data_IF_063005903794
#
_entry.id   IF_063005903794
#
_cell.length_a   1.000
_cell.length_b   1.000
_cell.length_c   1.000
_cell.angle_alpha   90.00
_cell.angle_beta   90.00
_cell.angle_gamma   90.00
#
_symmetry.space_group_name_H-M   'P 1'
#
loop_
_entity.id
_entity.type
_entity.pdbx_description
1 polymer ?
#
# COMPACT_ATOMS: atom_id res chain seq x y z
N UNK A 1 -40.55 1.10 -31.96
CA UNK A 1 -39.46 0.31 -32.05
C UNK A 1 -38.08 0.71 -30.88
N UNK A 2 -38.25 0.84 -29.85
CA UNK A 2 -37.28 1.11 -28.78
C UNK A 2 -36.70 -0.19 -28.62
N UNK A 3 -35.53 -0.31 -29.51
CA UNK A 3 -34.64 -1.14 -29.14
C UNK A 3 -33.68 -1.06 -27.83
N UNK A 4 -33.88 -1.83 -26.69
CA UNK A 4 -33.03 -1.18 -25.99
C UNK A 4 -31.53 -1.40 -25.82
N UNK A 5 -30.82 -0.22 -26.14
CA UNK A 5 -29.70 0.07 -26.08
C UNK A 5 -28.94 -0.44 -24.78
N UNK A 6 -28.62 -1.89 -24.88
CA UNK A 6 -27.50 -2.46 -23.66
C UNK A 6 -26.01 -1.37 -23.60
N UNK A 7 -25.56 -1.09 -22.80
CA UNK A 7 -24.55 -0.48 -23.38
C UNK A 7 -23.09 -1.85 -23.41
N UNK A 8 -22.97 -1.44 -24.32
CA UNK A 8 -21.98 -2.43 -25.25
C UNK A 8 -20.99 -2.05 -24.26
N UNK A 9 -20.53 -3.20 -23.48
CA UNK A 9 -18.80 -3.14 -22.50
C UNK A 9 -18.20 -3.01 -23.42
N UNK A 10 -17.49 -2.00 -23.83
CA UNK A 10 -16.17 -1.88 -24.72
C UNK A 10 -15.16 -3.38 -24.00
N UNK A 11 -14.79 -4.24 -24.60
CA UNK A 11 -13.65 -5.21 -24.04
C UNK A 11 -12.29 -4.10 -23.49
N UNK A 12 -12.36 -3.52 -22.54
CA UNK A 12 -10.97 -2.79 -23.22
C UNK A 12 -9.78 -3.60 -22.57
N UNK A 13 -8.67 -3.20 -23.96
CA UNK A 13 -7.83 -4.27 -23.79
C UNK A 13 -6.95 -3.58 -23.10
N UNK A 14 -6.33 -4.31 -21.59
CA UNK A 14 -5.62 -3.66 -20.79
C UNK A 14 -4.02 -3.87 -21.44
N UNK A 15 -3.61 -2.56 -21.75
CA UNK A 15 -2.30 -2.63 -22.26
C UNK A 15 -1.12 -2.60 -20.81
N UNK A 16 0.21 -3.12 -21.66
CA UNK A 16 0.94 -3.15 -20.19
C UNK A 16 1.48 -1.52 -19.42
N UNK A 17 0.86 -0.19 -20.53
CA UNK A 17 0.44 0.85 -19.64
C UNK A 17 -0.62 1.15 -18.77
N UNK A 18 -1.60 0.63 -18.96
CA UNK A 18 -2.98 0.38 -17.80
C UNK A 18 -2.29 0.01 -16.66
N UNK A 19 -1.90 -1.29 -16.94
CA UNK A 19 -1.09 -1.83 -15.61
C UNK A 19 0.09 -0.74 -14.89
N UNK A 20 -0.10 -0.21 -15.13
CA UNK A 20 0.64 1.29 -14.49
C UNK A 20 0.10 2.48 -14.18
N UNK A 21 -1.31 2.05 -14.36
CA UNK A 21 -2.43 3.48 -14.09
C UNK A 21 -2.53 3.79 -12.35
N UNK A 22 -1.51 2.84 -11.34
CA UNK A 22 -2.11 2.64 -9.99
C UNK A 22 -0.61 2.95 -9.65
N UNK A 23 -0.73 3.04 -8.15
CA UNK A 23 0.97 3.39 -7.63
C UNK A 23 0.81 1.82 -7.34
N UNK A 24 2.58 1.60 -7.07
CA UNK A 24 3.07 0.20 -7.31
C UNK A 24 2.69 -0.44 -5.85
N UNK A 25 2.75 -1.84 -5.91
CA UNK A 25 2.16 -2.58 -4.75
C UNK A 25 3.32 -2.09 -3.30
N UNK A 26 2.50 -1.90 -2.35
CA UNK A 26 2.97 -1.02 -0.83
C UNK A 26 3.64 -1.57 -0.42
N UNK A 27 5.22 -1.18 -0.08
CA UNK A 27 6.16 -2.57 0.70
C UNK A 27 5.51 -2.07 2.58
N UNK A 28 5.50 -3.47 2.68
CA UNK A 28 4.97 -3.77 3.97
C UNK A 28 6.46 -4.28 4.99
N UNK A 29 6.60 -3.37 5.85
CA UNK A 29 7.34 -3.29 6.66
C UNK A 29 7.68 -4.93 7.37
N UNK A 30 8.84 -5.48 7.87
CA UNK A 30 8.70 -7.29 8.28
C UNK A 30 8.12 -7.01 9.34
N UNK A 31 7.96 -5.74 10.42
CA UNK A 31 7.98 -5.57 11.85
C UNK A 31 6.59 -6.03 11.92
N UNK A 32 5.66 -5.50 10.95
CA UNK A 32 4.01 -5.43 11.14
C UNK A 32 3.66 -6.57 9.91
N UNK A 33 4.35 -7.57 9.11
CA UNK A 33 4.06 -7.89 8.48
C UNK A 33 2.96 -8.99 8.91
N UNK A 34 3.29 -10.08 9.65
CA UNK A 34 2.16 -10.70 9.63
C UNK A 34 0.86 -9.67 9.94
N UNK A 35 0.58 -9.13 10.44
CA UNK A 35 -0.69 -8.62 11.36
C UNK A 35 -1.60 -8.11 9.80
N UNK A 36 -0.52 -7.40 8.97
CA UNK A 36 -0.97 -6.50 7.96
C UNK A 36 -1.70 -7.46 6.94
N UNK A 37 -0.78 -8.67 6.21
CA UNK A 37 -0.88 -9.72 5.38
C UNK A 37 -1.60 -10.98 5.86
N UNK A 38 -2.34 -11.10 7.11
CA UNK A 38 -3.03 -11.77 7.48
C UNK A 38 -4.52 -11.57 7.26
N UNK A 39 -4.99 -13.17 6.11
CA UNK A 39 -6.12 -13.21 5.62
C UNK A 39 -6.46 -12.29 5.07
N UNK A 40 -5.48 -11.48 4.20
CA UNK A 40 -5.45 -11.34 2.75
C UNK A 40 -5.19 -12.47 1.56
N UNK A 41 -6.06 -11.81 0.60
CA UNK A 41 -5.92 -12.56 -0.74
C UNK A 41 -4.41 -12.44 -1.83
N UNK A 42 -3.95 -13.10 -1.47
CA UNK A 42 -2.32 -12.33 -2.54
C UNK A 42 -2.41 -12.61 -3.81
N UNK A 43 -3.67 -13.26 -4.17
CA UNK A 43 -3.82 -13.39 -5.59
C UNK A 43 -3.10 -14.45 -7.00
N UNK A 44 -2.39 -14.92 -5.66
CA UNK A 44 -1.71 -16.78 -6.31
C UNK A 44 -2.62 -17.34 -7.17
N UNK A 45 -3.51 -17.67 -6.68
CA UNK A 45 -4.53 -18.43 -7.82
C UNK A 45 -4.79 -18.04 -8.99
N UNK A 46 -5.53 -16.59 -9.08
CA UNK A 46 -5.01 -15.73 -10.47
C UNK A 46 -3.85 -15.83 -11.11
N UNK A 47 -2.79 -15.52 -10.19
CA UNK A 47 -2.01 -15.22 -11.07
C UNK A 47 -1.22 -16.70 -11.58
N UNK A 48 -1.22 -17.37 -11.04
CA UNK A 48 -1.06 -18.46 -11.60
C UNK A 48 -1.62 -19.39 -12.64
N UNK A 49 -3.08 -18.48 -12.90
CA UNK A 49 -3.75 -18.97 -14.01
C UNK A 49 -3.27 -17.88 -15.37
N UNK A 50 -3.15 -16.75 -15.07
CA UNK A 50 -2.26 -15.79 -16.26
C UNK A 50 -1.16 -16.45 -16.38
N UNK A 51 -0.68 -17.02 -15.51
CA UNK A 51 1.08 -17.75 -16.17
C UNK A 51 0.29 -18.65 -16.90
N UNK A 52 -0.43 -19.53 -16.82
CA UNK A 52 -0.57 -20.88 -17.37
C UNK A 52 -1.18 -20.38 -19.07
N UNK A 53 -2.11 -19.66 -18.83
CA UNK A 53 -2.31 -18.97 -20.05
C UNK A 53 -1.43 -18.04 -21.11
N UNK A 54 -0.62 -17.41 -20.57
CA UNK A 54 0.94 -16.95 -20.83
C UNK A 54 1.77 -17.85 -21.24
N UNK A 55 1.84 -18.78 -21.01
CA UNK A 55 2.83 -20.49 -20.96
C UNK A 55 1.85 -20.89 -22.53
N UNK A 56 0.42 -21.33 -22.68
CA UNK A 56 0.03 -21.83 -24.08
C UNK A 56 -0.43 -20.52 -25.08
N UNK A 57 -0.72 -19.47 -24.76
CA UNK A 57 -0.45 -18.48 -25.64
C UNK A 57 0.56 -17.77 -25.84
N UNK A 58 1.33 -17.65 -26.78
CA UNK A 58 2.66 -17.04 -26.89
C UNK A 58 2.37 -15.43 -27.03
N UNK A 59 0.82 -14.90 -26.82
CA UNK A 59 0.69 -13.84 -26.99
C UNK A 59 -0.35 -13.18 -25.89
N UNK A 60 -0.24 -12.13 -25.07
CA UNK A 60 -0.89 -11.39 -24.20
C UNK A 60 -2.18 -11.03 -24.93
N UNK A 61 -2.79 -10.74 -25.83
CA UNK A 61 -3.79 -10.49 -26.07
C UNK A 61 -5.09 -11.79 -26.12
N UNK A 62 -4.61 -13.00 -25.82
CA UNK A 62 -5.65 -14.01 -25.84
C UNK A 62 -6.11 -14.48 -24.15
N UNK A 63 -5.11 -13.75 -23.76
CA UNK A 63 -5.26 -13.75 -21.54
C UNK A 63 -5.38 -12.38 -21.01
N UNK A 64 -6.22 -11.49 -22.20
CA UNK A 64 -6.89 -10.69 -21.17
C UNK A 64 -8.04 -10.44 -19.75
N UNK A 65 -8.37 -11.60 -20.24
CA UNK A 65 -9.37 -11.97 -19.42
C UNK A 65 -8.72 -12.91 -17.71
N UNK A 66 -7.96 -13.09 -17.98
CA UNK A 66 -6.73 -13.72 -16.50
C UNK A 66 -5.87 -12.26 -16.03
N UNK A 67 -5.57 -11.57 -17.27
CA UNK A 67 -4.85 -9.86 -16.59
C UNK A 67 -5.58 -9.48 -16.04
N UNK A 68 -7.15 -9.11 -16.36
CA UNK A 68 -8.14 -7.87 -15.79
C UNK A 68 -8.44 -8.79 -14.55
N UNK A 69 -8.44 -9.67 -14.17
CA UNK A 69 -9.12 -10.48 -13.38
C UNK A 69 -7.48 -10.27 -12.36
N UNK A 70 -6.08 -10.27 -12.75
CA UNK A 70 -5.55 -10.52 -11.84
C UNK A 70 -5.24 -8.63 -11.40
N UNK A 71 -5.29 -7.99 -11.92
CA UNK A 71 -5.44 -6.51 -12.17
C UNK A 71 -6.07 -6.27 -10.77
N UNK A 72 -7.52 -6.47 -10.85
CA UNK A 72 -8.71 -5.87 -10.32
C UNK A 72 -8.16 -6.94 -8.80
N UNK A 73 -7.78 -7.91 -9.06
CA UNK A 73 -7.15 -8.40 -7.45
C UNK A 73 -6.20 -7.56 -7.29
N UNK A 74 -5.28 -7.31 -8.05
CA UNK A 74 -4.04 -6.44 -7.15
C UNK A 74 -4.33 -5.45 -6.78
N UNK A 75 -5.40 -4.67 -7.43
CA UNK A 75 -5.82 -3.41 -6.98
C UNK A 75 -6.66 -3.21 -5.22
N UNK A 76 -7.33 -4.28 -5.23
CA UNK A 76 -8.25 -4.64 -4.25
C UNK A 76 -7.33 -5.09 -3.00
N UNK A 77 -6.46 -6.13 -3.39
CA UNK A 77 -5.26 -6.29 -2.33
C UNK A 77 -4.66 -5.28 -1.77
N UNK A 78 -3.96 -4.42 -3.02
CA UNK A 78 -2.89 -3.54 -2.37
C UNK A 78 -3.63 -2.06 -1.52
N UNK A 79 -4.82 -1.88 -1.98
CA UNK A 79 -5.55 -0.99 -0.80
C UNK A 79 -6.08 -1.65 0.18
N UNK A 80 -6.33 -2.86 0.60
CA UNK A 80 -6.64 -3.79 1.87
C UNK A 80 -5.20 -3.31 2.58
N UNK A 81 -3.94 -3.71 2.13
CA UNK A 81 -2.80 -3.42 2.46
C UNK A 81 -2.63 -2.39 2.98
N UNK A 82 -2.59 -1.24 2.06
CA UNK A 82 -2.29 0.13 2.37
C UNK A 82 -3.52 0.94 3.88
N UNK A 83 -4.53 0.25 3.74
CA UNK A 83 -5.43 0.37 5.13
C UNK A 83 -4.89 0.21 6.25
N UNK A 84 -4.61 -1.29 6.15
CA UNK A 84 -4.20 -1.92 7.54
C UNK A 84 -2.55 -1.45 8.00
N UNK A 85 -1.77 -0.96 7.02
CA UNK A 85 -0.33 -0.43 6.85
C UNK A 85 -0.69 0.96 8.18
N UNK A 86 -1.51 1.70 7.06
CA UNK A 86 -1.95 2.71 8.36
C UNK A 86 -2.78 2.79 9.31
N UNK A 87 -3.54 1.94 9.26
CA UNK A 87 -4.23 1.51 11.01
C UNK A 87 -3.32 1.07 11.81
N UNK A 88 -2.50 -0.03 11.33
CA UNK A 88 -1.60 -0.12 12.41
C UNK A 88 -0.13 0.55 13.06
N UNK A 89 0.32 1.98 11.92
CA UNK A 89 0.69 3.01 12.63
C UNK A 89 0.25 3.88 13.22
N UNK A 90 -0.47 3.89 12.99
CA UNK A 90 -2.17 4.74 14.17
C UNK A 90 -2.18 4.21 15.23
N UNK A 91 -2.15 3.04 15.27
CA UNK A 91 -2.00 1.96 16.57
C UNK A 91 -0.85 2.09 17.12
N UNK A 92 0.41 2.02 16.82
CA UNK A 92 1.56 2.41 17.03
C UNK A 92 1.47 4.03 17.97
N UNK A 93 1.45 4.54 17.03
CA UNK A 93 1.11 6.16 17.72
C UNK A 93 0.35 6.18 19.35
N UNK A 94 -1.02 5.47 19.14
CA UNK A 94 -1.77 5.72 20.34
C UNK A 94 -1.15 5.09 21.69
N UNK A 95 -0.63 3.88 21.27
CA UNK A 95 -0.03 3.09 21.97
C UNK A 95 1.59 3.34 22.52
N UNK A 96 2.59 3.00 21.65
CA UNK A 96 3.70 3.37 21.66
C UNK A 96 4.33 3.63 22.82
N UNK A 97 5.52 3.69 23.40
CA UNK A 97 6.45 4.62 24.35
C UNK A 97 6.37 5.74 23.48
N UNK A 98 6.28 7.16 24.07
CA UNK A 98 6.73 8.19 23.54
C UNK A 98 7.68 8.57 22.85
N UNK A 99 9.06 7.27 23.47
CA UNK A 99 10.45 8.09 23.10
C UNK A 99 10.47 6.77 21.74
N UNK A 100 9.63 5.64 21.95
CA UNK A 100 10.20 4.77 20.45
C UNK A 100 9.33 5.12 19.60
N UNK A 101 8.19 6.04 19.90
CA UNK A 101 7.27 5.94 18.82
C UNK A 101 8.26 7.96 17.89
N UNK A 102 8.32 8.46 18.60
CA UNK A 102 9.36 9.72 18.51
C UNK A 102 10.92 8.83 17.04
N UNK A 103 11.39 8.09 17.61
CA UNK A 103 12.47 7.87 16.97
C UNK A 103 11.88 7.24 15.81
N UNK A 104 11.02 6.43 15.98
CA UNK A 104 9.89 5.50 14.85
C UNK A 104 9.23 6.84 13.89
N UNK A 105 9.25 8.07 14.19
CA UNK A 105 8.48 8.72 13.35
C UNK A 105 9.84 9.84 12.14
N UNK A 106 11.26 10.43 13.88
CA UNK A 106 12.40 10.19 12.79
C UNK A 106 12.69 9.06 11.58
N UNK A 107 12.81 7.87 11.93
CA UNK A 107 13.01 7.25 10.96
C UNK A 107 12.40 7.34 9.81
N UNK A 108 11.28 7.28 9.45
CA UNK A 108 10.12 7.37 8.63
C UNK A 108 10.20 8.77 7.82
N UNK A 109 11.00 9.97 8.43
CA UNK A 109 11.06 11.35 8.11
C UNK A 109 12.32 11.18 7.40
N UNK A 110 13.52 10.40 7.56
CA UNK A 110 15.08 10.47 7.08
C UNK A 110 14.35 9.50 5.65
N UNK A 111 13.44 8.31 5.84
CA UNK A 111 13.08 7.72 4.53
C UNK A 111 12.03 8.68 3.28
N UNK A 112 10.93 9.61 4.17
CA UNK A 112 10.50 10.15 3.07
C UNK A 112 12.33 11.10 2.69
N UNK A 113 13.01 11.93 3.53
CA UNK A 113 13.59 12.64 2.70
C UNK A 113 14.65 11.98 1.49
N UNK A 114 14.77 10.79 2.09
CA UNK A 114 15.70 10.22 1.00
C UNK A 114 14.97 9.55 -0.30
N UNK A 115 13.73 9.25 -0.12
CA UNK A 115 13.45 8.87 -0.83
C UNK A 115 12.49 10.32 -1.86
N UNK A 116 12.37 11.19 -1.46
CA UNK A 116 12.75 12.91 -2.53
C UNK A 116 13.63 12.93 -2.60
N UNK A 117 14.97 12.85 -2.60
CA UNK A 117 16.13 12.64 -3.22
C UNK A 117 16.16 12.18 -4.30
N UNK A 118 15.90 10.91 -4.21
CA UNK A 118 16.07 9.62 -5.24
C UNK A 118 15.06 10.08 -6.59
N UNK A 119 14.09 10.42 -6.29
CA UNK A 119 12.94 11.16 -7.06
C UNK A 119 13.50 12.11 -7.90
N UNK A 120 14.27 13.39 -7.09
CA UNK A 120 15.11 14.45 -8.12
C UNK A 120 16.02 13.53 -8.76
N UNK A 121 16.50 12.95 -8.38
CA UNK A 121 17.50 12.22 -9.07
C UNK A 121 17.20 11.45 -10.30
N UNK A 122 15.92 10.38 -10.43
CA UNK A 122 15.26 10.13 -11.43
C UNK A 122 14.50 10.96 -12.23
N UNK A 123 14.20 12.09 -11.93
CA UNK A 123 13.51 12.55 -13.16
C UNK A 123 14.44 13.10 -13.90
N UNK A 124 16.17 12.91 -14.33
CA UNK A 124 16.78 12.72 -15.30
C UNK A 124 17.05 11.62 -16.02
N UNK A 125 16.41 10.54 -15.56
CA UNK A 125 16.63 9.47 -16.77
C UNK A 125 15.50 9.54 -17.10
N UNK A 126 15.55 9.32 -18.49
CA UNK A 126 14.54 9.02 -20.07
C UNK A 126 13.91 7.60 -20.36
N UNK A 127 13.22 7.80 -20.88
CA UNK A 127 12.38 6.09 -21.16
C UNK A 127 11.79 5.45 -20.61
N UNK A 128 11.13 4.21 -20.71
CA UNK A 128 10.89 3.41 -19.63
C UNK A 128 11.34 2.62 -18.38
N UNK A 129 12.61 3.04 -18.02
CA UNK A 129 13.94 2.64 -17.16
C UNK A 129 13.34 4.25 -16.22
N UNK A 130 13.27 5.13 -16.53
CA UNK A 130 13.09 6.44 -16.08
C UNK A 130 12.30 6.54 -15.29
N UNK A 131 10.87 5.74 -16.28
CA UNK A 131 9.16 5.74 -15.66
C UNK A 131 9.39 4.99 -14.73
N UNK A 132 9.27 3.79 -14.90
CA UNK A 132 9.47 2.30 -14.43
C UNK A 132 10.17 2.68 -12.61
N UNK A 133 11.31 3.33 -12.77
CA UNK A 133 11.91 3.95 -11.60
C UNK A 133 11.38 5.27 -10.38
N UNK A 134 11.07 6.47 -11.48
CA UNK A 134 9.96 7.24 -10.83
C UNK A 134 8.70 6.98 -10.40
N UNK A 135 7.74 5.67 -10.87
CA UNK A 135 6.88 5.24 -10.29
C UNK A 135 6.84 4.51 -9.34
N UNK A 136 7.77 3.83 -9.15
CA UNK A 136 8.09 2.67 -8.11
C UNK A 136 8.82 4.00 -6.47
N UNK A 137 9.78 5.00 -6.72
CA UNK A 137 10.15 5.91 -5.72
C UNK A 137 8.65 6.51 -5.61
N UNK A 138 7.87 7.05 -6.26
CA UNK A 138 6.63 7.68 -6.32
C UNK A 138 5.26 7.08 -5.23
N UNK A 139 5.81 6.14 -5.80
CA UNK A 139 4.58 4.68 -4.18
C UNK A 139 5.37 4.37 -3.36
N UNK A 140 6.53 4.43 -3.31
CA UNK A 140 7.02 4.79 -1.66
C UNK A 140 6.82 5.63 -1.00
N UNK A 141 7.18 7.19 -1.86
CA UNK A 141 7.09 8.32 -1.11
C UNK A 141 5.81 7.91 -0.74
N UNK A 142 4.92 8.24 -1.24
CA UNK A 142 3.33 8.14 -0.70
C UNK A 142 2.88 7.19 0.28
N UNK A 143 3.61 6.15 0.33
CA UNK A 143 3.25 4.90 1.28
C UNK A 143 3.86 5.38 2.25
N UNK A 144 5.10 5.59 2.39
CA UNK A 144 5.92 6.49 3.67
C UNK A 144 5.36 7.63 4.37
N UNK A 145 4.82 8.47 3.29
CA UNK A 145 4.55 9.59 4.12
C UNK A 145 2.93 9.38 4.82
N UNK A 146 2.14 8.70 3.83
CA UNK A 146 0.37 8.32 4.77
C UNK A 146 0.82 7.30 6.00
N UNK A 147 2.28 6.91 5.74
CA UNK A 147 2.65 6.17 7.31
C UNK A 147 2.73 6.88 7.95
N UNK A 148 4.02 7.98 8.09
CA UNK A 148 4.05 8.95 9.36
C UNK A 148 3.13 9.48 9.40
N UNK A 149 2.14 9.61 8.62
CA UNK A 149 0.66 10.68 9.16
C UNK A 149 0.04 9.86 9.85
N UNK A 150 -0.50 8.78 9.98
CA UNK A 150 -1.11 7.25 10.92
C UNK A 150 -0.08 8.14 11.90
N UNK A 151 1.24 7.72 12.01
CA UNK A 151 1.89 7.45 13.35
C UNK A 151 1.88 8.83 14.33
N UNK A 152 1.78 9.77 13.56
CA UNK A 152 1.79 11.26 14.01
C UNK A 152 0.28 11.49 14.60
N UNK A 153 -0.51 11.42 14.16
CA UNK A 153 -2.02 11.06 14.32
C UNK A 153 -2.09 10.62 15.39
N UNK A 154 -1.90 9.22 15.62
CA UNK A 154 -2.29 8.70 16.97
C UNK A 154 -1.05 8.96 18.18
N UNK A 155 0.24 9.87 18.00
CA UNK A 155 0.52 9.77 19.10
C UNK A 155 0.28 11.29 19.10
N UNK A 156 -0.61 12.39 18.73
CA UNK A 156 -1.29 13.41 19.20
C UNK A 156 -2.44 13.49 19.93
N UNK A 157 -3.30 12.50 19.45
CA UNK A 157 -5.00 11.97 19.69
C UNK A 157 -4.30 11.43 21.43
N UNK A 158 -3.01 11.07 21.86
CA UNK A 158 -2.62 10.22 23.25
C UNK A 158 -2.82 11.48 23.94
N UNK A 159 -2.19 13.21 23.60
CA UNK A 159 -1.81 13.96 23.77
C UNK A 159 -2.54 14.82 24.25
N UNK A 160 -4.54 14.51 23.46
CA UNK A 160 -5.13 15.41 23.96
C UNK A 160 -6.32 14.69 25.05
N UNK A 161 -5.97 12.87 24.94
CA UNK A 161 -6.90 12.31 25.82
C UNK A 161 -6.20 12.94 27.26
N UNK A 162 -4.95 12.92 27.21
CA UNK A 162 -3.98 13.37 28.59
C UNK A 162 -4.59 15.13 29.49
N UNK A 163 -5.16 16.03 28.14
CA UNK A 163 -5.66 17.24 28.08
C UNK A 163 -7.11 17.39 28.83
N UNK A 164 -7.61 16.32 28.24
CA UNK A 164 -9.45 16.71 28.41
C UNK A 164 -9.52 16.01 29.45
N UNK A 165 -8.71 15.39 31.03
CA UNK A 165 -9.09 14.72 31.66
C UNK A 165 -9.30 13.37 32.10
N UNK A 166 -10.28 13.16 30.67
CA UNK A 166 -10.06 11.44 30.92
C UNK A 166 -8.57 11.01 31.38
N UNK A 167 -8.59 10.13 32.68
CA UNK A 167 -7.38 9.01 32.89
C UNK A 167 -7.29 8.43 32.18
N UNK A 168 -6.89 7.73 31.34
CA UNK A 168 -6.76 6.55 31.02
C UNK A 168 -6.03 5.57 32.38
N UNK A 169 -7.18 4.49 32.77
CA UNK A 169 -6.35 3.68 34.02
C UNK A 169 -5.04 3.39 33.87
N UNK A 170 -4.57 3.75 35.16
CA UNK A 170 -3.24 3.03 34.79
C UNK A 170 -3.45 1.27 34.72
N UNK A 171 -3.67 1.42 33.14
CA UNK A 171 -2.96 -0.28 33.14
C UNK A 171 -1.58 -0.62 33.39
N UNK A 172 -0.61 -0.28 34.32
CA UNK A 172 0.17 -1.05 34.64
C UNK A 172 0.24 -2.66 34.28
N UNK A 173 0.17 -3.07 33.54
CA UNK A 173 0.46 -4.77 33.34
C UNK A 173 0.82 -4.56 31.66
N UNK A 174 2.08 -5.26 31.23
CA UNK A 174 2.53 -5.59 29.86
C UNK A 174 1.78 -6.34 29.07
N UNK A 175 0.98 -4.76 28.33
CA UNK A 175 0.49 -5.61 27.05
C UNK A 175 1.45 -6.01 25.80
N UNK A 176 1.99 -6.83 25.70
CA UNK A 176 2.95 -7.05 24.43
C UNK A 176 2.00 -6.17 23.09
N UNK A 177 3.62 -5.39 23.00
CA UNK A 177 3.08 -4.90 21.56
C UNK A 177 3.10 -5.96 20.77
N UNK A 178 1.18 -6.02 20.10
CA UNK A 178 1.60 -7.33 19.44
C UNK A 178 1.07 -6.98 17.69
N UNK A 179 2.49 -7.20 17.43
CA UNK A 179 2.31 -7.92 15.80
C UNK A 179 3.01 -9.07 15.62
N UNK A 180 3.29 -9.92 16.54
CA UNK A 180 3.74 -11.45 16.64
C UNK A 180 2.71 -12.47 16.67
#
# INVERSE_FOLDING_TARGET
MDVDAQPTMEETILVGDDLMMGPPSPIVPPEIASHVLEGVNLCDGILRTLFLCLQVNETEPFCQDELSLYHDCAVNRDQVIRQRLQDSEHKLGLSMPLDEAKARASQLESEVTSLERRLILASGIEGIDGFRQRWSLHGRLTDTKRRLESLKQGMDNRKKDVISGESPAQNSTGKRWFFR
#
